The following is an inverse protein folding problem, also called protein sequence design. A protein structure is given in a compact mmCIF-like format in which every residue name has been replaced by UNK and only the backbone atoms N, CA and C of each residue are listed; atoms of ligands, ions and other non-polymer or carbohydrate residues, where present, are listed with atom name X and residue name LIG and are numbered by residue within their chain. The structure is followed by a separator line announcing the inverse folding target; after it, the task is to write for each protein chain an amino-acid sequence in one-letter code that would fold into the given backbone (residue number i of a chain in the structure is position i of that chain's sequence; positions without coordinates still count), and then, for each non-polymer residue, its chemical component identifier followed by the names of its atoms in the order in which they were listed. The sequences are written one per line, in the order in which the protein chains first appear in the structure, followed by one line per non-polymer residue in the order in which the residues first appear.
data_IF_362599710084
#
_entry.id   IF_362599710084
#
_cell.length_a   1.000
_cell.length_b   1.000
_cell.length_c   1.000
_cell.angle_alpha   90.00
_cell.angle_beta   90.00
_cell.angle_gamma   90.00
#
_symmetry.space_group_name_H-M   'P 1'
#
loop_
_entity.id
_entity.type
_entity.pdbx_description
1 polymer ?
#
# COMPACT_ATOMS: atom_id res chain seq x y z
N UNK A 1 -18.63 -12.91 -15.83
CA UNK A 1 -17.39 -12.27 -15.39
C UNK A 1 -17.41 -10.80 -14.44
N UNK A 2 -17.56 -10.89 -13.32
CA UNK A 2 -18.26 -9.67 -12.42
C UNK A 2 -17.19 -9.02 -12.00
N UNK A 3 -16.30 -8.36 -12.93
CA UNK A 3 -14.95 -7.80 -12.53
C UNK A 3 -15.56 -5.91 -11.78
N UNK A 4 -16.93 -6.03 -11.31
CA UNK A 4 -17.79 -5.01 -10.98
C UNK A 4 -18.24 -4.83 -9.53
N UNK A 5 -16.95 -5.30 -8.47
CA UNK A 5 -16.73 -4.94 -7.69
C UNK A 5 -15.99 -3.68 -7.92
N UNK A 6 -16.54 -1.94 -7.11
CA UNK A 6 -16.11 -1.02 -7.93
C UNK A 6 -14.71 -0.75 -7.20
N UNK A 7 -13.69 -0.72 -8.16
CA UNK A 7 -12.15 -0.95 -7.81
C UNK A 7 -12.29 0.78 -7.37
N UNK A 8 -12.08 0.95 -6.17
CA UNK A 8 -11.36 2.39 -5.82
C UNK A 8 -10.07 2.95 -5.88
N UNK A 9 -10.11 4.40 -6.23
CA UNK A 9 -8.75 5.18 -6.68
C UNK A 9 -7.85 4.71 -5.57
N UNK A 10 -7.64 4.29 -4.60
CA UNK A 10 -7.00 4.13 -3.18
C UNK A 10 -6.22 2.57 -3.95
N UNK A 11 -6.87 1.70 -4.14
CA UNK A 11 -6.29 0.58 -4.85
C UNK A 11 -5.59 0.65 -6.14
N UNK A 12 -6.12 0.96 -6.84
CA UNK A 12 -5.48 1.37 -8.40
C UNK A 12 -4.10 2.52 -7.85
N UNK A 13 -4.00 3.52 -7.62
CA UNK A 13 -3.15 4.41 -6.93
C UNK A 13 -2.19 3.95 -6.44
N UNK A 14 -2.21 2.87 -5.28
CA UNK A 14 -1.19 2.07 -4.83
C UNK A 14 -0.36 0.93 -5.59
N UNK A 15 -1.35 0.31 -6.87
CA UNK A 15 -0.51 -0.84 -7.51
C UNK A 15 -0.32 0.15 -8.66
N UNK A 16 -0.33 0.72 -9.31
CA UNK A 16 0.54 2.05 -10.28
C UNK A 16 1.18 2.68 -9.49
N UNK A 17 1.36 3.09 -8.73
CA UNK A 17 2.94 3.51 -8.17
C UNK A 17 3.79 2.41 -7.35
N UNK A 18 3.20 1.41 -7.19
CA UNK A 18 4.13 0.45 -6.43
C UNK A 18 5.14 -0.33 -7.67
N UNK A 19 4.51 -0.66 -9.11
CA UNK A 19 4.33 -1.17 -9.88
C UNK A 19 5.31 -0.62 -11.31
N UNK A 20 5.11 1.01 -10.66
CA UNK A 20 6.40 2.03 -10.70
C UNK A 20 7.71 1.87 -10.89
N UNK A 21 7.65 1.07 -9.34
CA UNK A 21 9.09 1.02 -8.70
C UNK A 21 9.28 2.33 -7.86
N UNK A 22 8.08 2.65 -7.20
CA UNK A 22 8.33 3.93 -6.25
C UNK A 22 8.28 3.34 -4.95
N UNK A 23 9.34 3.20 -4.03
CA UNK A 23 9.88 2.42 -2.72
C UNK A 23 8.66 3.33 -1.70
N UNK A 24 9.33 4.72 -2.04
CA UNK A 24 8.78 5.64 -0.86
C UNK A 24 7.94 6.87 -1.40
N UNK A 25 7.36 7.42 -0.61
CA UNK A 25 6.86 8.72 -0.79
C UNK A 25 7.06 9.69 -1.80
N UNK A 26 8.78 10.27 -1.06
CA UNK A 26 9.49 10.96 -1.77
C UNK A 26 10.11 11.03 -2.64
N UNK A 27 10.48 9.71 -3.23
CA UNK A 27 10.44 9.28 -4.74
C UNK A 27 9.61 9.75 -5.20
N UNK A 28 8.40 9.33 -5.31
CA UNK A 28 6.76 9.60 -5.74
C UNK A 28 6.71 11.24 -6.50
N UNK A 29 6.71 12.00 -4.95
CA UNK A 29 6.82 13.14 -4.99
C UNK A 29 8.01 14.14 -5.43
N UNK A 30 9.42 13.54 -6.08
CA UNK A 30 10.28 13.93 -6.80
C UNK A 30 9.63 13.60 -8.23
N UNK A 31 9.14 12.66 -8.77
CA UNK A 31 8.76 12.64 -10.02
C UNK A 31 7.64 13.74 -10.50
N UNK A 32 6.80 13.66 -9.37
CA UNK A 32 5.46 15.06 -9.38
C UNK A 32 6.08 16.32 -9.74
N UNK A 33 7.17 16.18 -8.78
CA UNK A 33 8.18 18.00 -9.03
C UNK A 33 8.70 17.89 -10.29
N UNK A 34 9.21 17.16 -11.15
CA UNK A 34 9.84 17.05 -12.62
C UNK A 34 8.87 17.40 -13.54
N UNK A 35 7.59 17.24 -13.29
CA UNK A 35 6.40 17.25 -13.86
C UNK A 35 6.12 18.92 -13.54
N UNK A 36 6.31 19.73 -12.61
CA UNK A 36 6.10 20.93 -12.47
C UNK A 36 5.10 21.39 -10.98
N UNK A 37 5.06 20.32 -10.22
CA UNK A 37 3.73 19.87 -9.31
C UNK A 37 4.53 19.71 -7.87
N UNK A 38 4.80 20.49 -7.10
CA UNK A 38 5.12 19.67 -5.60
C UNK A 38 3.62 20.19 -4.70
N UNK A 39 3.88 18.89 -3.99
CA UNK A 39 2.65 18.35 -2.75
C UNK A 39 3.34 17.91 -1.41
N UNK A 40 2.90 17.72 -0.64
CA UNK A 40 3.09 17.76 0.99
C UNK A 40 3.21 16.10 0.78
N UNK A 41 3.87 15.58 1.18
CA UNK A 41 4.23 14.04 1.25
C UNK A 41 2.54 13.02 1.79
N UNK A 42 2.45 13.77 3.00
CA UNK A 42 1.01 13.53 3.54
C UNK A 42 -0.22 13.42 2.99
N UNK A 43 -0.38 13.59 1.62
CA UNK A 43 -1.34 13.88 0.76
C UNK A 43 -1.36 12.27 0.04
N UNK A 44 0.42 12.03 -0.18
CA UNK A 44 -0.12 10.82 -0.85
C UNK A 44 -0.58 9.44 -0.02
N UNK A 45 -0.62 9.45 1.56
CA UNK A 45 -1.00 8.54 2.76
C UNK A 45 -2.61 8.75 2.32
N UNK A 46 -2.81 9.91 2.35
CA UNK A 46 -4.13 9.91 2.22
C UNK A 46 -4.82 9.33 1.07
N UNK A 47 -4.31 9.69 -0.06
CA UNK A 47 -4.52 9.07 -1.54
C UNK A 47 -4.39 7.29 -1.49
N UNK A 48 -3.47 6.90 -0.94
CA UNK A 48 -2.94 5.28 -0.78
C UNK A 48 -3.74 4.33 0.58
N UNK A 49 -4.79 5.38 1.79
CA UNK A 49 -5.87 4.97 1.87
C UNK A 49 -8.01 5.43 1.49
N UNK A 50 -7.16 5.89 0.57
CA UNK A 50 -8.70 6.32 -0.25
C UNK A 50 -9.40 7.67 0.78
N UNK A 51 -8.95 7.98 1.71
CA UNK A 51 -9.24 9.76 2.68
C UNK A 51 -9.55 10.60 1.86
N UNK A 52 -9.00 10.76 1.00
CA UNK A 52 -9.08 11.76 -0.12
C UNK A 52 -8.64 10.97 -1.92
N UNK A 53 -8.99 12.07 -2.31
CA UNK A 53 -8.55 11.62 -3.98
C UNK A 53 -8.79 13.03 -4.85
N UNK A 54 -7.66 12.75 -5.72
CA UNK A 54 -7.51 13.90 -6.64
C UNK A 54 -8.28 15.10 -7.18
N UNK A 55 -9.00 16.11 -7.17
CA UNK A 55 -9.92 16.62 -7.55
C UNK A 55 -9.67 17.39 -8.99
N UNK A 56 -8.60 17.56 -8.84
CA UNK A 56 -7.89 18.26 -10.43
C UNK A 56 -8.08 17.27 -11.50
N UNK A 57 -8.32 17.70 -12.79
CA UNK A 57 -8.30 17.06 -13.86
C UNK A 57 -6.80 16.59 -14.11
N UNK A 58 -5.94 17.96 -14.77
CA UNK A 58 -4.75 18.01 -14.97
C UNK A 58 -3.45 17.40 -13.64
N UNK A 59 -3.98 17.05 -12.34
CA UNK A 59 -3.03 16.16 -11.96
C UNK A 59 -3.50 14.63 -12.05
N UNK A 60 -4.44 14.12 -11.98
CA UNK A 60 -4.74 12.79 -12.58
C UNK A 60 -3.98 12.88 -14.28
N UNK A 61 -4.03 13.43 -14.94
CA UNK A 61 -3.35 13.06 -16.50
C UNK A 61 -1.91 13.33 -15.98
N UNK A 62 -1.37 13.83 -15.46
CA UNK A 62 -0.11 13.67 -14.71
C UNK A 62 0.04 12.36 -14.02
N UNK A 63 -0.62 12.50 -13.21
CA UNK A 63 -0.53 10.79 -12.77
C UNK A 63 -0.44 9.84 -13.63
N UNK A 64 -1.12 9.47 -14.73
CA UNK A 64 -1.21 8.95 -15.60
C UNK A 64 0.59 8.74 -17.10
N UNK A 65 0.44 9.87 -16.79
CA UNK A 65 1.99 10.37 -17.68
C UNK A 65 2.75 9.78 -16.81
N UNK A 66 3.28 9.82 -15.90
CA UNK A 66 4.18 9.07 -14.42
C UNK A 66 3.90 7.77 -15.09
N UNK A 67 2.77 7.38 -14.65
CA UNK A 67 2.73 5.64 -14.72
C UNK A 67 2.82 4.99 -16.23
N UNK A 68 2.54 5.72 -17.06
CA UNK A 68 2.86 5.58 -18.59
C UNK A 68 4.14 5.75 -18.80
N UNK A 69 5.08 6.74 -18.27
CA UNK A 69 6.77 6.82 -18.59
C UNK A 69 7.40 5.94 -17.80
N UNK A 70 6.87 5.31 -16.64
CA UNK A 70 7.71 4.18 -15.85
C UNK A 70 7.08 2.89 -16.59
N UNK A 71 6.22 2.66 -17.55
CA UNK A 71 5.69 1.60 -17.95
C UNK A 71 4.57 0.92 -17.39
N UNK A 72 4.33 1.19 -16.40
CA UNK A 72 3.41 0.73 -15.10
C UNK A 72 1.70 0.98 -16.05
N UNK A 73 1.61 1.41 -16.45
CA UNK A 73 0.35 1.67 -17.05
C UNK A 73 0.82 1.70 -18.95
N UNK A 74 -0.20 0.89 -19.42
CA UNK A 74 0.15 1.09 -20.94
C UNK A 74 -1.00 0.97 -21.78
N UNK A 75 -2.12 0.87 -21.24
CA UNK A 75 -3.32 1.11 -22.12
C UNK A 75 -4.32 1.82 -21.87
N UNK A 76 -5.10 2.67 -22.65
CA UNK A 76 -5.72 3.52 -22.74
C UNK A 76 -6.88 3.18 -21.44
N UNK A 77 -7.55 1.91 -21.55
CA UNK A 77 -8.70 1.40 -21.02
C UNK A 77 -8.09 1.32 -19.11
N UNK A 78 -6.64 1.47 -18.80
CA UNK A 78 -6.05 1.36 -17.52
C UNK A 78 -6.50 2.98 -17.40
N UNK A 79 -6.11 3.53 -17.83
CA UNK A 79 -6.09 4.90 -17.52
C UNK A 79 -7.62 5.51 -17.32
N UNK A 80 -8.74 4.98 -18.40
CA UNK A 80 -9.93 5.26 -18.53
C UNK A 80 -10.44 4.57 -16.75
N UNK A 81 -10.23 3.45 -16.34
CA UNK A 81 -10.91 3.21 -14.74
C UNK A 81 -9.90 3.84 -14.14
N UNK A 82 -8.65 4.29 -14.34
CA UNK A 82 -7.96 4.97 -12.74
C UNK A 82 -8.43 6.45 -12.93
N UNK A 83 -9.09 6.72 -14.02
CA UNK A 83 -9.92 8.42 -14.01
C UNK A 83 -11.77 8.10 -13.35
N UNK A 84 -12.04 7.04 -13.79
CA UNK A 84 -13.28 6.55 -13.10
C UNK A 84 -13.15 6.28 -11.84
N UNK A 85 -12.81 5.55 -11.56
CA UNK A 85 -12.33 5.47 -10.00
C UNK A 85 -11.96 6.58 -8.74
N UNK A 86 -11.74 7.80 -9.70
CA UNK A 86 -11.74 9.16 -9.24
C UNK A 86 -12.94 10.10 -9.58
N UNK A 87 -14.24 9.16 -9.77
CA UNK A 87 -15.19 10.15 -10.50
C UNK A 87 -14.76 10.87 -11.46
N UNK A 88 -13.89 10.85 -12.52
CA UNK A 88 -13.84 11.79 -13.88
C UNK A 88 -14.14 10.64 -14.86
N UNK A 89 -14.57 11.55 -16.20
CA UNK A 89 -14.76 11.09 -17.60
C UNK A 89 -13.29 10.30 -17.97
N UNK A 90 -13.95 9.73 -18.92
CA UNK A 90 -12.34 8.89 -19.90
C UNK A 90 -11.37 10.45 -20.76
N UNK A 91 -10.67 9.51 -20.85
CA UNK A 91 -9.65 10.33 -21.78
C UNK A 91 -10.44 10.86 -22.99
N UNK A 92 -10.31 12.12 -23.54
CA UNK A 92 -10.53 13.01 -24.68
C UNK A 92 -9.44 12.64 -25.22
N UNK A 93 -10.25 12.44 -26.81
CA UNK A 93 -9.49 12.71 -27.74
C UNK A 93 -8.09 13.39 -27.82
N UNK A 94 -8.14 14.82 -27.09
CA UNK A 94 -6.63 15.57 -27.21
C UNK A 94 -6.25 15.45 -26.18
N UNK A 95 -6.63 14.43 -25.14
CA UNK A 95 -5.91 13.65 -23.61
C UNK A 95 -4.86 12.76 -24.03
N UNK A 96 -5.63 11.84 -24.77
CA UNK A 96 -5.20 10.47 -25.61
C UNK A 96 -3.96 11.12 -26.77
N UNK A 97 -3.83 12.28 -27.39
CA UNK A 97 -2.84 12.82 -28.15
C UNK A 97 -1.45 13.11 -27.15
N UNK A 98 -1.97 13.56 -25.80
CA UNK A 98 -0.81 13.95 -25.23
C UNK A 98 -0.12 12.73 -24.10
N UNK A 99 -0.62 11.72 -24.29
CA UNK A 99 -0.52 10.52 -23.89
C UNK A 99 0.10 9.51 -24.79
N UNK A 100 1.37 9.29 -25.68
CA UNK A 100 1.54 8.44 -26.61
C UNK A 100 1.85 7.66 -26.28
N UNK A 101 2.45 7.28 -25.16
CA UNK A 101 2.66 5.89 -24.58
C UNK A 101 1.65 4.88 -24.15
N UNK A 102 0.52 5.48 -24.75
CA UNK A 102 -0.97 5.05 -24.41
C UNK A 102 -1.08 4.16 -25.63
N UNK A 103 -1.08 2.95 -25.78
CA UNK A 103 -1.49 1.65 -26.17
C UNK A 103 -3.06 1.99 -26.47
N UNK A 104 -3.39 2.00 -27.65
CA UNK A 104 -5.27 2.12 -27.77
C UNK A 104 -5.32 0.43 -28.75
N UNK A 105 -4.98 -0.76 -27.82
CA UNK A 105 -5.55 -2.02 -27.94
C UNK A 105 -6.28 -2.41 -26.72
N UNK A 106 -6.75 -3.35 -26.62
CA UNK A 106 -7.84 -3.81 -25.31
C UNK A 106 -6.28 -4.66 -24.07
N UNK A 107 -7.23 -4.23 -22.88
CA UNK A 107 -5.65 -4.80 -22.02
C UNK A 107 -5.94 -6.12 -21.97
N UNK A 108 -4.85 -6.91 -22.17
CA UNK A 108 -4.99 -8.60 -21.55
C UNK A 108 -4.84 -8.81 -20.41
N UNK A 109 -5.24 -9.86 -20.85
CA UNK A 109 -6.12 -10.66 -19.47
C UNK A 109 -5.14 -10.70 -18.69
N UNK A 110 -3.94 -11.15 -18.73
CA UNK A 110 -3.03 -11.45 -18.01
C UNK A 110 -2.75 -10.06 -17.16
N UNK A 111 -2.80 -8.73 -17.46
CA UNK A 111 -2.87 -7.76 -16.66
C UNK A 111 -3.71 -7.36 -15.63
N UNK A 112 -5.25 -7.63 -15.70
CA UNK A 112 -6.43 -7.98 -14.86
C UNK A 112 -6.13 -8.64 -13.96
N UNK A 113 -5.23 -9.82 -14.52
CA UNK A 113 -4.84 -11.26 -13.02
C UNK A 113 -3.87 -10.41 -12.28
N UNK A 114 -2.99 -9.77 -12.80
CA UNK A 114 -1.60 -9.12 -12.21
C UNK A 114 -2.55 -7.92 -11.15
N UNK A 115 -3.34 -7.30 -11.48
CA UNK A 115 -4.14 -6.31 -10.49
C UNK A 115 -5.21 -7.28 -9.26
N UNK A 116 -5.73 -8.07 -9.81
CA UNK A 116 -6.63 -9.09 -8.85
C UNK A 116 -5.35 -9.66 -7.89
N UNK A 117 -4.65 -10.23 -8.41
CA UNK A 117 -3.28 -10.95 -7.63
C UNK A 117 -3.11 -9.53 -6.50
N UNK A 118 -2.38 -8.52 -6.61
CA UNK A 118 -2.35 -7.54 -6.13
C UNK A 118 -3.31 -6.80 -4.90
N UNK A 119 -4.47 -6.93 -5.36
CA UNK A 119 -5.53 -6.50 -4.51
C UNK A 119 -5.63 -7.26 -3.45
N UNK A 120 -5.72 -9.24 -4.20
CA UNK A 120 -6.16 -10.26 -2.87
C UNK A 120 -4.71 -9.92 -1.47
N UNK A 121 -3.30 -10.24 -2.70
CA UNK A 121 -2.05 -9.99 -1.57
C UNK A 121 -1.92 -8.71 -0.94
N UNK A 122 -2.82 -7.63 -0.98
CA UNK A 122 -2.52 -6.74 -0.03
C UNK A 122 -3.90 -6.75 1.26
N UNK A 123 -5.14 -7.00 0.50
CA UNK A 123 -6.08 -7.61 1.30
C UNK A 123 -5.15 -8.56 2.72
N UNK A 124 -4.64 -9.73 2.09
CA UNK A 124 -4.02 -10.28 3.05
C UNK A 124 -3.20 -10.31 4.31
N UNK A 125 -2.26 -9.28 3.65
CA UNK A 125 -1.58 -8.40 4.29
C UNK A 125 -2.25 -7.80 5.29
N UNK A 126 -2.56 -6.87 4.79
CA UNK A 126 -3.83 -6.04 6.13
C UNK A 126 -4.18 -6.73 7.01
N UNK A 127 -4.72 -8.02 7.19
CA UNK A 127 -5.49 -9.08 7.73
C UNK A 127 -4.15 -9.51 8.80
N UNK A 128 -3.26 -9.74 8.37
CA UNK A 128 -2.10 -10.51 8.37
C UNK A 128 -1.42 -8.92 9.82
N UNK A 129 -1.11 -7.51 8.80
CA UNK A 129 -1.05 -7.06 9.91
C UNK A 129 -2.26 -6.74 11.32
N UNK A 130 -3.15 -6.96 11.14
CA UNK A 130 -4.49 -6.42 12.17
C UNK A 130 -4.62 -7.87 13.25
N UNK A 131 -4.23 -9.03 12.71
CA UNK A 131 -4.07 -10.37 13.73
C UNK A 131 -2.74 -9.97 14.54
N UNK A 132 -1.90 -9.55 13.49
CA UNK A 132 -0.45 -9.75 14.75
C UNK A 132 -0.58 -8.37 16.11
N UNK A 133 -1.27 -7.54 15.35
CA UNK A 133 -1.31 -6.01 16.55
C UNK A 133 -2.24 -6.54 17.47
N UNK A 134 -3.13 -7.50 16.96
CA UNK A 134 -4.14 -7.63 18.25
C UNK A 134 -3.28 -8.97 19.12
N UNK A 135 -2.53 -9.85 18.52
CA UNK A 135 -1.89 -10.69 19.47
C UNK A 135 -0.77 -10.05 20.23
N UNK A 136 -0.07 -8.67 20.14
CA UNK A 136 0.58 -7.82 20.72
C UNK A 136 0.01 -7.23 21.79
N UNK A 137 -0.98 -6.81 21.12
CA UNK A 137 -2.28 -6.20 22.08
C UNK A 137 -2.58 -6.94 23.65
N UNK A 138 -3.20 -8.28 23.16
CA UNK A 138 -2.97 -9.31 23.91
C UNK A 138 -1.98 -10.08 24.58
N UNK A 139 -0.68 -10.06 24.32
CA UNK A 139 0.68 -10.29 25.15
C UNK A 139 0.87 -9.59 26.16
N UNK A 140 0.62 -7.87 26.23
CA UNK A 140 0.85 -7.05 26.62
C UNK A 140 0.34 -7.05 27.75
N UNK A 141 -1.48 -6.89 27.67
CA UNK A 141 -2.22 -6.97 28.94
C UNK A 141 -1.88 -8.34 29.43
N UNK A 142 -1.93 -9.46 28.98
CA UNK A 142 -1.22 -10.49 29.52
C UNK A 142 0.13 -10.46 30.51
N UNK A 143 1.39 -10.01 29.93
CA UNK A 143 2.17 -9.84 30.63
C UNK A 143 2.19 -9.08 31.99
N UNK A 144 1.60 -7.78 31.98
CA UNK A 144 1.60 -6.57 33.20
C UNK A 144 1.04 -7.57 34.10
N UNK A 145 0.55 -8.61 33.56
CA UNK A 145 -0.20 -9.57 34.84
C UNK A 145 0.04 -11.05 35.62
N UNK A 146 1.86 -10.92 34.77
CA UNK A 146 2.20 -11.99 35.10
C UNK A 146 3.23 -11.84 36.18
N UNK A 147 3.43 -12.61 36.89
CA UNK A 147 5.03 -12.36 37.83
C UNK A 147 5.87 -12.13 37.63
N UNK A 148 7.14 -11.82 38.08
CA UNK A 148 8.10 -11.57 37.69
C UNK A 148 9.01 -13.26 37.35
N UNK A 149 8.70 -14.09 38.05
CA UNK A 149 9.15 -15.01 37.86
C UNK A 149 8.82 -15.91 36.63
N UNK A 150 7.39 -15.92 36.10
CA UNK A 150 6.70 -15.85 34.94
C UNK A 150 7.00 -15.80 33.83
N UNK A 151 7.70 -14.45 33.68
CA UNK A 151 8.03 -13.92 33.06
C UNK A 151 9.53 -14.27 32.44
N UNK A 152 10.13 -14.93 33.81
CA UNK A 152 11.56 -15.15 33.58
C UNK A 152 11.65 -16.65 32.40
N UNK A 153 10.81 -17.27 33.19
CA UNK A 153 10.77 -18.90 33.00
C UNK A 153 10.18 -18.64 31.26
N UNK A 154 9.50 -17.65 30.48
CA UNK A 154 9.22 -17.35 29.13
C UNK A 154 10.39 -17.15 28.14
N UNK A 155 11.00 -16.07 28.80
CA UNK A 155 12.42 -15.60 28.63
C UNK A 155 13.27 -17.18 28.42
N UNK A 156 13.84 -17.57 29.19
CA UNK A 156 14.36 -19.05 29.12
C UNK A 156 13.75 -20.14 28.45
N UNK A 157 12.64 -20.50 28.37
CA UNK A 157 12.30 -21.31 27.07
C UNK A 157 12.05 -20.57 25.77
N UNK A 158 12.03 -19.43 25.77
CA UNK A 158 11.71 -18.89 25.12
C UNK A 158 13.53 -19.06 24.10
N UNK A 159 14.26 -19.29 24.24
CA UNK A 159 16.01 -19.31 24.30
C UNK A 159 16.31 -20.52 23.79
N UNK A 160 15.49 -21.52 24.38
CA UNK A 160 16.26 -23.26 24.41
C UNK A 160 15.48 -23.69 22.87
N UNK A 161 14.95 -23.30 21.70
CA UNK A 161 14.31 -23.58 20.79
C UNK A 161 14.63 -21.93 19.79
N UNK A 162 15.22 -22.76 18.37
CA UNK A 162 14.79 -21.42 17.62
C UNK A 162 13.97 -21.62 16.22
N UNK A 163 12.63 -21.97 16.84
CA UNK A 163 11.64 -22.11 16.12
C UNK A 163 10.85 -20.33 15.87
N UNK A 164 10.04 -20.41 14.82
CA UNK A 164 9.17 -19.66 14.52
C UNK A 164 8.52 -18.68 15.87
N UNK A 165 7.84 -19.64 16.44
CA UNK A 165 7.32 -19.24 17.73
C UNK A 165 7.71 -18.61 18.88
N UNK A 166 9.34 -19.25 19.00
CA UNK A 166 10.41 -18.96 19.86
C UNK A 166 10.91 -17.36 19.72
N UNK A 167 11.25 -17.48 18.39
CA UNK A 167 11.87 -15.67 18.09
C UNK A 167 10.55 -14.85 18.26
N UNK A 168 9.50 -15.01 18.04
CA UNK A 168 8.12 -14.24 17.81
C UNK A 168 8.03 -13.82 19.43
N UNK A 169 8.21 -15.03 20.28
CA UNK A 169 8.10 -14.97 21.60
C UNK A 169 9.38 -13.36 22.46
N UNK A 170 10.20 -13.98 21.24
CA UNK A 170 11.77 -13.57 22.16
C UNK A 170 11.28 -11.62 22.05
N UNK A 171 10.76 -11.82 20.47
CA UNK A 171 10.26 -10.48 19.91
C UNK A 171 9.70 -9.70 20.98
N UNK A 172 8.77 -10.12 20.97
CA UNK A 172 7.81 -9.57 22.36
C UNK A 172 8.55 -9.52 23.54
N UNK A 173 8.70 -10.14 24.46
CA UNK A 173 9.73 -9.69 25.71
C UNK A 173 10.68 -8.28 25.17
N UNK A 174 11.50 -8.16 24.03
CA UNK A 174 12.29 -7.13 23.39
C UNK A 174 11.62 -6.13 23.70
N UNK A 175 10.19 -6.16 22.63
CA UNK A 175 9.07 -4.68 22.68
C UNK A 175 9.06 -4.78 24.16
N UNK A 176 8.30 -5.28 24.73
CA UNK A 176 7.95 -5.06 26.16
C UNK A 176 9.36 -4.00 27.24
N UNK A 177 10.05 -4.90 27.32
CA UNK A 177 11.51 -3.99 27.90
C UNK A 177 11.40 -3.00 27.31
N UNK A 178 11.28 -2.49 26.23
CA UNK A 178 11.93 -1.11 25.14
C UNK A 178 10.45 -0.58 25.80
N UNK A 179 9.10 -0.98 26.48
CA UNK A 179 8.07 -0.16 26.90
C UNK A 179 8.46 0.84 28.03
N UNK A 180 8.43 -0.81 29.30
CA UNK A 180 8.69 -0.31 30.48
C UNK A 180 10.12 0.69 30.59
N UNK A 181 11.02 0.29 29.94
CA UNK A 181 12.11 1.33 30.00
C UNK A 181 12.02 3.12 29.31
N UNK A 182 10.73 3.02 28.70
CA UNK A 182 10.42 4.56 28.85
C UNK A 182 9.63 5.60 29.45
N UNK A 183 8.96 4.93 30.52
CA UNK A 183 7.93 5.22 31.83
C UNK A 183 8.63 4.89 32.92
N UNK A 184 10.17 4.87 33.13
CA UNK A 184 10.93 5.20 34.31
C UNK A 184 12.43 6.17 34.29
#
# INVERSE_FOLDING_TARGET
MKIAEAVNFAQLFKFYKASSGFKTYSQFANALAKKGIVYDLSLFSHWQRGSRVPKKRELLLILIEIFTTTGSMRYQEQANIFLKSANKKFLSNFEKEKLPLLQNIPTPISLNLEFQNFIILDEANKKLKTKTAIIKQKFYKFSFLLSSDTFQYLEKASRATNSSKANFIRKLIEDHKKFNNRFL
#
